data_IF_680418278166
#
_entry.id   IF_680418278166
#
_cell.length_a   1.000
_cell.length_b   1.000
_cell.length_c   1.000
_cell.angle_alpha   90.00
_cell.angle_beta   90.00
_cell.angle_gamma   90.00
#
_symmetry.space_group_name_H-M   'P 1'
#
loop_
_entity.id
_entity.type
_entity.pdbx_description
1 polymer ?
#
# COMPACT_ATOMS: atom_id res chain seq x y z
N UNK A 1 -18.49 -2.40 9.72
CA UNK A 1 -18.90 -2.13 8.02
C UNK A 1 -17.56 -0.91 7.15
N UNK A 2 -16.78 -1.02 6.99
CA UNK A 2 -15.70 0.19 6.48
C UNK A 2 -15.97 0.86 5.23
N UNK A 3 -16.19 -0.45 4.51
CA UNK A 3 -15.85 0.03 3.12
C UNK A 3 -16.58 1.36 2.36
N UNK A 4 -17.82 2.17 3.28
CA UNK A 4 -17.94 3.00 2.39
C UNK A 4 -16.73 4.14 2.81
N UNK A 5 -16.23 4.50 4.03
CA UNK A 5 -15.24 5.32 4.53
C UNK A 5 -13.80 5.16 3.51
N UNK A 6 -13.17 3.55 3.47
CA UNK A 6 -11.87 3.53 2.31
C UNK A 6 -12.35 3.95 0.86
N UNK A 7 -13.68 3.74 0.36
CA UNK A 7 -13.98 4.48 -0.61
C UNK A 7 -13.97 6.05 -0.85
N UNK A 8 -14.64 6.48 -0.01
CA UNK A 8 -14.51 8.13 0.32
C UNK A 8 -13.50 8.66 0.31
N UNK A 9 -12.60 8.28 1.39
CA UNK A 9 -10.96 8.72 1.68
C UNK A 9 -10.67 8.68 0.13
N UNK A 10 -10.22 7.80 -0.64
CA UNK A 10 -9.78 7.31 -1.74
C UNK A 10 -10.01 8.52 -3.11
N UNK A 11 -11.45 9.15 -2.73
CA UNK A 11 -11.51 10.00 -3.91
C UNK A 11 -11.39 11.23 -3.29
N UNK A 12 -11.00 11.77 -2.20
CA UNK A 12 -10.67 12.70 -1.21
C UNK A 12 -9.76 13.54 -2.34
N UNK A 13 -9.87 14.82 -2.71
CA UNK A 13 -8.93 16.11 -3.31
C UNK A 13 -7.92 16.19 -2.22
N UNK A 14 -8.14 16.57 -0.52
CA UNK A 14 -7.05 16.71 0.35
C UNK A 14 -6.84 16.20 0.79
N UNK A 15 -6.41 14.26 0.68
CA UNK A 15 -6.20 13.31 1.42
C UNK A 15 -4.97 12.62 0.16
N UNK A 16 -4.06 12.91 0.35
CA UNK A 16 -2.71 11.88 -0.63
C UNK A 16 -3.04 10.25 0.11
N UNK A 17 -3.02 9.32 -0.72
CA UNK A 17 -3.09 8.44 0.09
C UNK A 17 -1.59 7.36 -0.54
N UNK A 18 -0.89 7.47 0.50
CA UNK A 18 0.53 6.54 0.25
C UNK A 18 0.48 5.30 0.77
N UNK A 19 -0.10 4.56 -0.30
CA UNK A 19 0.02 2.91 0.53
C UNK A 19 1.04 2.29 -0.04
N UNK A 20 1.38 1.23 0.52
CA UNK A 20 2.12 -0.01 1.26
C UNK A 20 3.72 1.07 1.60
N UNK A 21 3.67 1.91 2.49
CA UNK A 21 4.63 2.89 2.50
C UNK A 21 4.42 2.75 4.33
N UNK A 22 5.96 3.11 4.83
CA UNK A 22 6.26 3.04 6.30
C UNK A 22 7.00 4.11 6.68
N UNK A 23 6.77 4.73 7.97
CA UNK A 23 7.36 5.81 8.46
C UNK A 23 8.77 5.50 8.87
N UNK A 24 9.98 5.94 8.04
CA UNK A 24 11.32 5.91 8.56
C UNK A 24 11.65 6.93 9.86
N UNK A 25 11.10 8.79 9.65
CA UNK A 25 11.75 9.32 10.42
C UNK A 25 10.52 10.51 10.26
N UNK A 26 10.68 11.02 11.49
CA UNK A 26 10.17 12.23 11.71
C UNK A 26 10.58 12.99 12.71
N UNK A 27 11.05 14.73 12.23
CA UNK A 27 11.73 15.20 12.44
C UNK A 27 10.96 16.95 12.76
N UNK A 28 11.24 17.53 13.67
CA UNK A 28 10.77 18.84 13.82
C UNK A 28 9.83 19.09 15.02
N UNK A 29 9.11 20.02 15.15
CA UNK A 29 8.87 20.87 15.96
C UNK A 29 7.19 21.23 16.34
N UNK A 30 6.41 21.44 16.91
CA UNK A 30 4.53 21.21 16.71
C UNK A 30 4.68 22.17 15.94
N UNK A 31 4.13 22.17 14.51
CA UNK A 31 3.34 23.18 13.69
C UNK A 31 4.20 22.94 12.17
N UNK A 32 5.96 22.51 12.24
CA UNK A 32 6.47 22.22 11.05
C UNK A 32 7.35 20.38 11.57
N UNK A 33 6.35 19.86 10.61
CA UNK A 33 7.09 18.30 11.01
C UNK A 33 7.80 17.96 9.49
N UNK A 34 8.59 17.54 9.26
CA UNK A 34 9.25 16.38 7.91
C UNK A 34 9.53 15.15 8.56
N UNK A 35 8.97 14.26 7.67
CA UNK A 35 8.28 13.17 7.50
C UNK A 35 9.22 12.45 6.49
N UNK A 36 9.92 11.59 6.91
CA UNK A 36 10.55 11.02 5.56
C UNK A 36 9.63 9.37 5.66
N UNK A 37 9.14 8.96 4.47
CA UNK A 37 8.24 8.19 4.06
C UNK A 37 8.91 6.95 2.94
N UNK A 38 9.07 5.81 3.41
CA UNK A 38 9.71 4.95 2.88
C UNK A 38 8.36 3.77 1.91
N UNK A 39 8.62 4.43 0.65
CA UNK A 39 7.44 3.73 -0.22
C UNK A 39 8.14 2.11 -0.54
N UNK A 40 7.81 1.02 -0.32
CA UNK A 40 8.16 -0.20 -0.83
C UNK A 40 8.07 -0.86 -1.97
N UNK A 41 8.77 -0.92 -3.13
CA UNK A 41 8.64 -1.24 -4.22
C UNK A 41 7.54 -2.64 -4.36
N UNK A 42 6.65 -2.20 -5.04
CA UNK A 42 5.46 -2.91 -5.38
C UNK A 42 6.08 -3.83 -6.64
N UNK A 43 7.36 -3.87 -6.78
CA UNK A 43 7.31 -4.05 -7.93
C UNK A 43 6.82 -4.23 -9.84
N UNK A 44 5.95 -3.26 -9.48
CA UNK A 44 5.18 -3.14 -10.58
C UNK A 44 4.83 -1.83 -10.59
N UNK A 45 4.80 -1.27 -12.22
CA UNK A 45 4.34 0.23 -11.99
C UNK A 45 2.09 0.39 -11.99
N UNK A 46 2.50 1.52 -10.63
CA UNK A 46 1.07 1.29 -10.57
C UNK A 46 0.50 1.76 -11.22
N UNK A 47 1.14 3.31 -12.00
CA UNK A 47 0.10 4.07 -12.91
C UNK A 47 -0.29 2.99 -13.63
N UNK A 48 0.30 1.94 -14.81
CA UNK A 48 -0.07 1.25 -16.03
C UNK A 48 -0.80 -0.22 -15.13
N UNK A 49 -0.76 -0.50 -14.03
CA UNK A 49 -1.34 -1.42 -13.19
C UNK A 49 -3.05 -1.34 -13.07
N UNK A 50 -4.08 -2.23 -13.73
CA UNK A 50 -5.49 -2.40 -13.83
C UNK A 50 -5.64 -3.02 -12.71
N UNK A 51 -5.26 -3.86 -12.16
CA UNK A 51 -5.88 -4.88 -11.48
C UNK A 51 -6.46 -5.95 -11.58
N UNK A 52 -6.27 -6.53 -12.84
CA UNK A 52 -6.75 -7.24 -13.96
C UNK A 52 -6.60 -8.32 -13.16
N UNK A 53 -5.12 -9.08 -12.05
CA UNK A 53 -5.10 -10.28 -11.60
C UNK A 53 -4.51 -11.40 -12.99
N UNK A 54 -4.25 -10.89 -13.81
CA UNK A 54 -3.40 -11.95 -15.17
C UNK A 54 -2.74 -12.56 -14.94
N UNK A 55 -1.85 -11.11 -13.95
CA UNK A 55 -0.46 -11.70 -14.30
C UNK A 55 -0.32 -13.05 -12.84
N UNK A 56 -1.37 -13.11 -12.04
CA UNK A 56 -1.39 -14.24 -11.07
C UNK A 56 -1.26 -15.17 -11.20
N UNK A 57 -2.36 -15.50 -12.47
CA UNK A 57 -2.67 -16.68 -13.23
C UNK A 57 -1.87 -17.47 -14.18
N UNK A 58 -0.59 -16.62 -14.42
CA UNK A 58 0.60 -16.78 -15.46
C UNK A 58 1.95 -16.91 -14.81
N UNK A 59 1.48 -16.88 -13.18
CA UNK A 59 2.89 -16.95 -12.39
C UNK A 59 3.38 -18.39 -12.38
N UNK A 60 4.49 -18.93 -12.76
CA UNK A 60 5.24 -20.27 -12.98
C UNK A 60 5.53 -20.43 -11.37
N UNK A 61 5.77 -19.66 -10.64
CA UNK A 61 6.07 -20.27 -9.01
C UNK A 61 4.27 -20.54 -8.51
N UNK A 62 4.26 -21.74 -8.60
CA UNK A 62 3.22 -22.71 -8.13
C UNK A 62 3.07 -22.37 -6.75
N UNK A 63 2.48 -21.75 -5.97
CA UNK A 63 1.73 -21.45 -4.55
C UNK A 63 2.19 -22.13 -3.55
N UNK A 64 3.91 -21.99 -2.63
CA UNK A 64 3.78 -21.97 -1.49
C UNK A 64 3.29 -20.23 -1.35
N UNK A 65 1.70 -20.78 -1.08
CA UNK A 65 0.79 -19.68 -0.62
C UNK A 65 1.84 -18.34 0.53
N UNK A 66 2.31 -17.67 -0.03
CA UNK A 66 2.22 -15.99 0.85
C UNK A 66 1.13 -15.88 1.18
N UNK A 67 0.56 -16.88 2.24
CA UNK A 67 -0.37 -16.52 2.86
C UNK A 67 -0.53 -14.77 3.11
N UNK A 68 -1.23 -14.03 2.85
CA UNK A 68 -1.76 -13.01 3.43
C UNK A 68 -1.91 -12.72 4.81
N UNK A 69 -2.11 -14.17 5.53
CA UNK A 69 -2.38 -14.67 6.80
C UNK A 69 -0.89 -14.80 7.02
N UNK A 70 -0.03 -15.35 6.67
CA UNK A 70 1.25 -15.69 7.44
C UNK A 70 2.19 -14.81 7.44
N UNK A 71 1.63 -13.26 6.89
CA UNK A 71 2.30 -12.36 7.79
C UNK A 71 1.35 -11.56 8.96
N UNK A 72 0.49 -12.03 9.66
CA UNK A 72 -0.06 -11.92 10.32
C UNK A 72 1.08 -13.32 11.70
N UNK A 73 1.73 -13.02 11.88
CA UNK A 73 1.74 -13.76 13.47
C UNK A 73 1.11 -13.66 14.48
N UNK A 74 0.94 -15.08 15.08
CA UNK A 74 1.62 -15.83 16.17
C UNK A 74 2.78 -14.57 15.96
#
# INVERSE_FOLDING_TARGET
>A
MISPKLVEVGRHLNIELITYSDIESVEGSPGNFKVKIKKRARSINTELCTGCGVCVESCPVTNQAVDCRAAQGE
#
